data_IF_286484044500
#
_entry.id   IF_286484044500
#
_cell.length_a   1.000
_cell.length_b   1.000
_cell.length_c   1.000
_cell.angle_alpha   90.00
_cell.angle_beta   90.00
_cell.angle_gamma   90.00
#
_symmetry.space_group_name_H-M   'P 1'
#
loop_
_entity.id
_entity.type
_entity.pdbx_description
1 polymer ?
#
# COMPACT_ATOMS: atom_id res chain seq x y z
N UNK A 1 13.01 -11.33 10.58
CA UNK A 1 12.65 -11.45 9.24
C UNK A 1 12.70 -9.77 8.57
N UNK A 2 14.06 -9.56 7.74
CA UNK A 2 14.85 -8.96 7.06
C UNK A 2 13.52 -8.15 6.20
N UNK A 3 14.52 -6.87 5.98
CA UNK A 3 13.95 -6.08 5.12
C UNK A 3 14.04 -7.03 3.65
N UNK A 4 12.71 -6.69 3.22
CA UNK A 4 12.82 -7.22 1.10
C UNK A 4 13.73 -6.14 0.91
N UNK A 5 14.89 -6.76 0.79
CA UNK A 5 16.66 -6.02 0.06
C UNK A 5 15.32 -5.15 -1.04
N UNK A 6 15.80 -4.04 -1.63
CA UNK A 6 15.51 -3.27 -2.48
C UNK A 6 15.96 -3.69 -4.38
N UNK A 7 16.84 -5.45 -3.98
CA UNK A 7 17.04 -6.01 -5.08
C UNK A 7 15.89 -7.24 -4.82
N UNK A 8 15.32 -7.52 -3.93
CA UNK A 8 13.80 -8.52 -4.02
C UNK A 8 12.23 -7.94 -4.58
N UNK A 9 12.95 -6.21 -4.14
CA UNK A 9 11.39 -6.05 -4.48
C UNK A 9 11.98 -5.73 -5.94
N UNK A 10 12.95 -5.21 -6.83
CA UNK A 10 12.92 -5.10 -8.26
C UNK A 10 12.70 -6.58 -8.96
N UNK A 11 12.91 -7.76 -8.43
CA UNK A 11 12.75 -9.31 -8.79
C UNK A 11 11.26 -9.44 -8.65
N UNK A 12 10.16 -8.49 -7.63
CA UNK A 12 9.08 -8.85 -7.75
C UNK A 12 8.15 -7.79 -8.64
N UNK A 13 8.77 -6.81 -8.69
CA UNK A 13 8.22 -6.16 -9.74
C UNK A 13 8.65 -6.65 -11.29
N UNK A 14 9.62 -7.01 -11.16
CA UNK A 14 10.07 -7.79 -12.79
C UNK A 14 9.28 -8.69 -12.72
N UNK A 15 9.13 -9.69 -11.44
CA UNK A 15 8.13 -11.24 -12.07
C UNK A 15 6.73 -10.83 -12.40
N UNK A 16 6.41 -9.50 -11.65
CA UNK A 16 5.16 -9.30 -11.99
C UNK A 16 5.09 -8.75 -13.21
N UNK A 17 5.57 -7.96 -13.70
CA UNK A 17 6.26 -7.25 -15.55
C UNK A 17 6.19 -8.66 -16.38
N UNK A 18 6.90 -9.47 -15.72
CA UNK A 18 6.86 -10.75 -16.75
C UNK A 18 5.65 -11.73 -16.69
N UNK A 19 4.92 -11.59 -15.55
CA UNK A 19 3.45 -12.46 -15.29
C UNK A 19 2.22 -11.52 -16.17
N UNK A 20 2.50 -9.78 -16.29
CA UNK A 20 1.39 -9.32 -17.01
C UNK A 20 1.72 -9.90 -18.78
N UNK A 21 3.28 -9.76 -18.83
CA UNK A 21 3.56 -10.16 -20.39
C UNK A 21 3.28 -11.31 -20.82
N UNK A 22 3.23 -12.61 -20.03
CA UNK A 22 2.55 -13.52 -20.16
C UNK A 22 1.65 -13.60 -20.29
N UNK A 23 0.80 -12.72 -19.35
CA UNK A 23 -1.06 -12.79 -19.28
C UNK A 23 -1.71 -12.47 -20.81
N UNK A 24 -0.90 -10.95 -21.56
CA UNK A 24 -1.09 -10.37 -22.50
C UNK A 24 -0.18 -11.35 -23.75
N UNK A 25 0.45 -12.09 -23.53
CA UNK A 25 0.73 -13.05 -24.83
C UNK A 25 -0.03 -14.13 -24.98
N UNK A 26 -0.55 -14.54 -23.81
CA UNK A 26 -1.40 -15.93 -23.50
C UNK A 26 -2.78 -15.58 -23.80
N UNK A 27 -3.58 -14.14 -23.88
CA UNK A 27 -4.80 -13.53 -24.41
C UNK A 27 -4.47 -13.05 -25.71
N UNK A 28 -3.73 -13.13 -26.29
CA UNK A 28 -3.05 -12.88 -27.55
C UNK A 28 -3.25 -14.30 -28.48
N UNK A 29 -2.45 -15.09 -27.45
CA UNK A 29 -2.39 -16.51 -28.46
C UNK A 29 -3.87 -17.48 -28.61
N UNK A 30 -4.63 -16.88 -27.40
CA UNK A 30 -5.74 -17.29 -27.32
C UNK A 30 -7.23 -16.11 -28.20
N UNK A 31 -6.45 -15.33 -28.43
CA UNK A 31 -7.63 -14.83 -29.86
C UNK A 31 -7.39 -15.47 -31.10
N UNK A 32 -6.66 -16.50 -31.37
CA UNK A 32 -6.74 -17.24 -32.82
C UNK A 32 -7.50 -18.62 -33.11
N UNK A 33 -8.76 -18.34 -31.70
CA UNK A 33 -9.32 -19.98 -31.72
C UNK A 33 -10.09 -19.71 -30.74
N UNK A 34 -11.28 -19.63 -30.66
CA UNK A 34 -12.58 -20.23 -29.88
C UNK A 34 -13.33 -19.91 -28.77
N UNK A 35 -12.22 -18.97 -27.91
CA UNK A 35 -12.36 -18.72 -26.42
C UNK A 35 -12.53 -17.15 -26.01
N UNK A 36 -12.75 -16.37 -27.11
CA UNK A 36 -13.95 -15.62 -26.70
C UNK A 36 -14.57 -15.37 -25.91
N UNK A 37 -15.03 -15.96 -25.71
CA UNK A 37 -16.16 -16.35 -24.20
C UNK A 37 -15.46 -16.09 -23.30
N UNK A 38 -14.35 -16.73 -22.67
CA UNK A 38 -13.22 -16.32 -21.76
C UNK A 38 -12.87 -15.20 -21.39
N UNK A 39 -12.69 -14.45 -22.55
CA UNK A 39 -11.46 -13.37 -22.32
C UNK A 39 -12.00 -12.33 -21.63
N UNK A 40 -13.21 -11.56 -20.75
CA UNK A 40 -12.91 -11.53 -19.40
C UNK A 40 -12.80 -11.80 -18.29
N UNK A 41 -12.76 -13.15 -17.79
CA UNK A 41 -12.60 -14.09 -17.26
C UNK A 41 -10.90 -14.16 -17.10
N UNK A 42 -10.45 -14.09 -18.13
CA UNK A 42 -8.82 -14.56 -18.16
C UNK A 42 -8.77 -13.07 -18.07
N UNK A 43 -8.67 -12.02 -18.36
CA UNK A 43 -8.55 -10.58 -17.79
C UNK A 43 -8.54 -10.32 -16.26
N UNK A 44 -9.86 -10.53 -15.97
CA UNK A 44 -10.04 -10.50 -14.60
C UNK A 44 -9.11 -11.74 -13.57
N UNK A 45 -8.89 -12.65 -14.02
CA UNK A 45 -7.66 -13.68 -13.62
C UNK A 45 -6.56 -12.62 -13.48
N UNK A 46 -6.34 -12.58 -14.64
CA UNK A 46 -4.70 -11.80 -15.01
C UNK A 46 -4.48 -10.43 -14.08
N UNK A 47 -5.75 -10.02 -14.20
CA UNK A 47 -5.69 -8.43 -13.21
C UNK A 47 -5.10 -8.69 -11.55
N UNK A 48 -5.68 -9.62 -11.02
CA UNK A 48 -5.38 -10.07 -9.82
C UNK A 48 -4.56 -11.08 -9.39
N UNK A 49 -3.92 -11.52 -10.62
CA UNK A 49 -2.27 -12.67 -10.30
C UNK A 49 -1.26 -11.56 -10.56
N UNK A 50 -1.38 -10.24 -10.64
CA UNK A 50 -0.49 -9.42 -11.05
C UNK A 50 -0.33 -8.06 -9.59
N UNK A 51 -1.68 -8.11 -8.74
CA UNK A 51 -2.18 -6.73 -8.15
C UNK A 51 -2.20 -7.49 -6.83
N UNK A 52 -2.24 -9.06 -6.95
CA UNK A 52 -2.28 -9.98 -5.57
C UNK A 52 -0.89 -10.13 -4.88
N UNK A 53 0.02 -10.42 -5.62
CA UNK A 53 1.75 -10.50 -5.07
C UNK A 53 2.37 -9.00 -4.48
N UNK A 54 1.88 -7.70 -5.28
CA UNK A 54 2.65 -7.20 -5.51
C UNK A 54 1.77 -6.09 -4.01
N UNK A 55 0.55 -6.45 -3.67
CA UNK A 55 -0.19 -5.86 -2.42
C UNK A 55 0.33 -6.56 -1.05
N UNK A 56 0.88 -7.85 -1.05
CA UNK A 56 0.97 -8.36 0.13
C UNK A 56 2.24 -8.36 0.42
N UNK A 57 3.24 -7.97 -0.55
CA UNK A 57 4.79 -7.35 -0.44
C UNK A 57 5.06 -5.96 -0.04
N UNK A 58 4.29 -5.47 -0.44
CA UNK A 58 4.09 -3.83 -0.20
C UNK A 58 3.45 -3.63 1.69
N UNK A 59 2.16 -4.78 1.77
CA UNK A 59 1.81 -4.56 3.62
C UNK A 59 2.70 -5.09 4.48
N UNK A 60 3.35 -6.39 3.91
CA UNK A 60 4.72 -6.92 4.86
C UNK A 60 5.66 -5.60 5.21
N UNK A 61 6.36 -5.08 4.05
CA UNK A 61 7.18 -4.15 4.25
C UNK A 61 6.79 -2.66 4.95
N UNK A 62 5.47 -2.30 4.89
CA UNK A 62 4.92 -0.96 5.30
C UNK A 62 4.78 -1.15 6.93
N UNK A 63 3.94 -2.52 7.40
CA UNK A 63 3.52 -3.08 8.76
C UNK A 63 5.11 -2.78 9.13
N UNK A 64 6.08 -3.50 8.46
CA UNK A 64 7.36 -3.58 9.06
C UNK A 64 7.95 -1.94 9.39
N UNK A 65 7.88 -0.98 8.34
CA UNK A 65 8.42 0.25 8.47
C UNK A 65 7.34 1.39 9.60
N UNK A 66 6.34 0.99 9.74
CA UNK A 66 4.98 1.74 10.35
C UNK A 66 5.48 1.29 12.01
N UNK A 67 5.66 -0.21 12.03
CA UNK A 67 6.06 -0.55 13.50
C UNK A 67 7.37 0.31 13.94
N UNK A 68 8.23 0.20 13.00
CA UNK A 68 9.36 1.34 13.22
C UNK A 68 8.72 2.62 14.28
N UNK A 69 8.40 2.86 12.57
CA UNK A 69 7.55 4.74 13.09
C UNK A 69 7.01 4.63 14.05
N UNK A 70 5.88 4.04 14.73
CA UNK A 70 5.20 4.30 15.73
C UNK A 70 6.19 3.94 17.54
N UNK A 71 7.33 3.28 17.14
CA UNK A 71 7.93 3.44 18.11
C UNK A 71 8.98 4.63 18.56
N UNK A 72 9.45 5.21 17.05
CA UNK A 72 10.69 6.40 17.35
C UNK A 72 10.58 7.20 18.05
N UNK A 73 9.23 7.96 18.67
CA UNK A 73 9.30 8.75 19.85
C UNK A 73 9.28 7.95 20.96
N UNK A 74 8.90 7.00 21.43
CA UNK A 74 9.44 6.29 22.90
C UNK A 74 11.01 6.12 22.98
N UNK A 75 11.36 5.61 21.76
CA UNK A 75 12.95 5.63 21.84
C UNK A 75 13.93 6.94 21.89
N UNK A 76 13.19 7.86 20.77
CA UNK A 76 14.00 9.15 21.80
C UNK A 76 13.53 10.04 23.00
N UNK A 77 12.65 9.70 23.51
CA UNK A 77 12.03 9.84 25.03
C UNK A 77 13.44 9.19 25.54
N UNK A 78 12.70 7.58 25.55
CA UNK A 78 13.83 7.22 26.49
C UNK A 78 15.07 6.90 26.77
N UNK A 79 15.98 7.82 25.37
CA UNK A 79 17.20 8.13 25.54
C UNK A 79 17.09 9.29 26.02
N UNK A 80 16.53 10.91 25.58
CA UNK A 80 16.53 11.55 26.25
C UNK A 80 16.70 11.65 27.78
N UNK A 81 15.34 11.18 29.08
CA UNK A 81 15.44 10.63 29.76
C UNK A 81 16.38 10.25 30.55
N UNK A 82 17.21 9.05 30.01
CA UNK A 82 18.76 8.49 30.47
C UNK A 82 19.80 9.41 30.22
N UNK A 83 19.76 9.96 29.55
CA UNK A 83 21.02 11.35 29.23
C UNK A 83 20.62 12.22 30.09
N UNK A 84 19.58 12.48 30.95
CA UNK A 84 19.44 13.38 31.89
C UNK A 84 19.88 13.04 33.07
N UNK A 85 19.57 12.00 33.47
CA UNK A 85 20.49 11.25 34.44
C UNK A 85 22.08 10.80 34.46
N UNK A 86 22.72 11.75 33.34
CA UNK A 86 24.36 11.47 33.27
C UNK A 86 24.54 10.25 32.45
N UNK A 87 23.88 9.36 31.83
CA UNK A 87 24.24 8.35 31.20
C UNK A 87 25.10 8.44 29.61
N UNK A 88 26.01 7.94 29.59
CA UNK A 88 26.56 8.12 28.12
C UNK A 88 25.15 7.74 27.20
N UNK A 89 25.61 8.35 25.68
CA UNK A 89 24.31 7.81 25.05
C UNK A 89 24.46 6.02 24.30
N UNK A 90 25.30 5.18 24.61
CA UNK A 90 25.66 4.12 24.18
C UNK A 90 24.82 3.43 25.47
N UNK A 91 25.39 3.69 26.28
CA UNK A 91 24.31 3.04 27.43
C UNK A 91 22.92 3.86 27.76
N UNK A 92 22.54 4.83 27.06
CA UNK A 92 21.32 5.16 27.26
C UNK A 92 20.70 4.02 26.14
N UNK A 93 20.99 4.10 24.71
CA UNK A 93 20.61 2.71 23.78
C UNK A 93 19.93 1.49 24.71
N UNK A 94 21.20 1.09 25.27
CA UNK A 94 21.08 -0.18 25.34
C UNK A 94 19.79 -0.07 26.91
N UNK A 95 19.56 0.66 27.32
CA UNK A 95 18.72 0.79 28.49
C UNK A 95 17.29 0.42 28.31
N UNK A 96 16.87 1.66 26.95
CA UNK A 96 16.00 1.62 26.42
C UNK A 96 15.53 0.59 25.81
N UNK A 97 16.38 -0.47 25.48
CA UNK A 97 16.22 -1.87 24.69
C UNK A 97 16.28 -3.13 25.56
N UNK A 98 16.99 -2.94 26.89
CA UNK A 98 16.50 -3.77 27.57
C UNK A 98 15.15 -4.13 28.39
N UNK A 99 15.16 -2.65 28.82
CA UNK A 99 14.12 -2.83 29.75
C UNK A 99 12.78 -2.54 28.69
N UNK A 100 12.77 -2.92 27.29
CA UNK A 100 11.67 -3.03 26.68
C UNK A 100 11.31 -2.03 26.41
N UNK A 101 11.19 -0.91 26.35
CA UNK A 101 10.49 0.26 26.13
C UNK A 101 10.22 0.19 24.63
N UNK A 102 11.20 -0.28 23.63
CA UNK A 102 10.85 -0.84 22.23
C UNK A 102 10.99 -2.14 21.81
N UNK A 103 10.23 -2.64 20.66
CA UNK A 103 10.34 -3.84 21.01
C UNK A 103 9.86 -4.16 19.44
N UNK A 104 10.15 -5.80 18.54
CA UNK A 104 10.50 -5.74 17.49
C UNK A 104 10.97 -5.48 16.87
N UNK A 105 11.33 -5.01 15.74
CA UNK A 105 12.17 -4.72 14.91
C UNK A 105 12.95 -3.28 15.06
N UNK A 106 11.82 -2.08 15.56
CA UNK A 106 13.27 -1.18 16.24
C UNK A 106 14.03 -1.65 17.35
N UNK A 107 13.66 -2.66 18.17
CA UNK A 107 14.76 -3.22 19.00
C UNK A 107 16.09 -3.61 18.68
N UNK A 108 15.30 -4.31 17.55
CA UNK A 108 17.14 -4.99 16.42
C UNK A 108 17.84 -4.05 15.71
N UNK A 109 16.90 -3.21 15.67
CA UNK A 109 17.71 -2.23 14.52
C UNK A 109 18.82 -1.40 15.68
N UNK A 110 17.60 -0.98 17.04
CA UNK A 110 18.85 -0.42 17.94
C UNK A 110 20.30 -1.01 18.69
N UNK A 111 19.85 -2.30 18.49
CA UNK A 111 20.68 -3.47 19.08
C UNK A 111 21.65 -3.34 18.23
N UNK A 112 21.46 -3.45 16.79
CA UNK A 112 22.45 -3.44 15.90
C UNK A 112 23.38 -1.94 16.09
N UNK A 113 22.78 -0.86 16.19
CA UNK A 113 23.37 0.88 15.94
C UNK A 113 24.20 0.36 17.30
N UNK A 114 23.90 0.10 18.41
CA UNK A 114 24.86 -0.02 19.63
C UNK A 114 26.03 -1.08 19.21
N UNK A 115 25.84 -2.27 18.74
CA UNK A 115 26.73 -3.47 18.40
C UNK A 115 27.87 -2.51 17.37
N UNK A 116 27.21 -1.58 16.42
CA UNK A 116 28.16 -0.99 15.70
C UNK A 116 29.20 0.24 16.37
N UNK A 117 28.67 0.54 17.35
CA UNK A 117 29.39 1.56 18.29
C UNK A 117 30.35 1.11 18.89
N UNK A 118 30.00 -0.22 19.57
CA UNK A 118 30.85 -0.78 20.60
C UNK A 118 32.10 -1.56 19.90
N UNK A 119 31.69 -1.66 18.52
CA UNK A 119 33.45 -1.99 17.77
C UNK A 119 34.19 -0.88 16.91
N UNK A 120 33.79 0.44 17.84
CA UNK A 120 34.63 1.57 16.99
C UNK A 120 34.08 2.11 16.14
N UNK A 121 32.81 2.10 15.31
CA UNK A 121 32.46 2.33 14.50
C UNK A 121 31.61 4.09 14.87
N UNK A 122 31.87 5.17 14.63
CA UNK A 122 31.33 6.78 14.92
C UNK A 122 29.91 6.26 15.13
N UNK A 123 29.71 7.23 16.07
CA UNK A 123 28.02 7.22 16.40
C UNK A 123 27.28 7.93 14.93
N UNK A 124 27.85 8.97 14.09
CA UNK A 124 27.86 9.21 13.10
C UNK A 124 27.53 8.38 11.75
N UNK A 125 28.52 7.95 11.80
CA UNK A 125 28.38 6.77 10.77
C UNK A 125 27.46 5.61 10.87
N UNK A 126 27.45 4.90 11.94
CA UNK A 126 26.36 3.87 12.81
C UNK A 126 25.20 4.65 12.29
N UNK A 127 24.99 6.02 12.72
CA UNK A 127 23.54 6.26 12.86
C UNK A 127 23.38 6.41 11.06
N UNK A 128 23.98 6.75 10.16
CA UNK A 128 24.27 6.37 8.57
C UNK A 128 23.67 5.42 8.31
N UNK A 129 24.11 4.59 8.88
CA UNK A 129 23.72 2.85 8.77
C UNK A 129 22.25 2.69 8.77
N UNK A 130 21.82 3.08 10.38
CA UNK A 130 20.94 3.11 11.02
C UNK A 130 19.87 3.33 9.76
N UNK A 131 20.14 4.65 9.60
CA UNK A 131 18.97 5.63 8.62
C UNK A 131 18.94 4.41 7.21
N UNK A 132 20.11 3.91 6.48
CA UNK A 132 20.24 3.36 5.52
C UNK A 132 19.31 2.05 5.34
N UNK A 133 19.35 1.84 6.44
CA UNK A 133 18.98 -0.15 6.73
C UNK A 133 17.48 0.31 6.92
N UNK A 134 16.89 1.42 7.32
CA UNK A 134 15.34 1.41 8.18
C UNK A 134 14.75 2.15 6.75
N UNK A 135 15.53 3.16 6.09
CA UNK A 135 14.82 3.86 4.79
C UNK A 135 13.09 4.43 4.83
N UNK A 136 12.97 5.19 5.73
CA UNK A 136 11.51 5.54 6.05
C UNK A 136 11.70 6.83 6.21
N UNK A 137 10.68 7.65 6.02
CA UNK A 137 10.96 9.40 5.97
C UNK A 137 11.19 9.86 7.39
N UNK A 138 10.51 9.15 8.38
CA UNK A 138 10.49 9.54 9.55
C UNK A 138 11.76 9.53 10.19
N UNK A 139 12.19 8.49 9.96
CA UNK A 139 13.45 7.97 10.49
C UNK A 139 15.13 8.91 10.05
N UNK A 140 14.56 9.01 8.44
CA UNK A 140 15.25 10.30 7.92
C UNK A 140 15.85 11.00 8.38
N UNK A 141 14.48 11.94 8.53
CA UNK A 141 14.46 13.32 9.57
C UNK A 141 14.76 13.11 10.54
N UNK A 142 15.31 12.50 11.18
CA UNK A 142 15.79 12.04 12.72
C UNK A 142 16.99 12.04 12.78
N UNK A 143 17.02 11.21 12.18
CA UNK A 143 18.58 11.13 11.60
C UNK A 143 19.58 12.00 11.60
N UNK A 144 18.96 12.73 10.24
CA UNK A 144 19.45 13.97 9.27
C UNK A 144 19.29 14.93 10.72
N UNK A 145 18.41 15.34 12.09
CA UNK A 145 18.41 15.99 12.63
C UNK A 145 19.45 15.89 13.81
N UNK A 146 19.37 15.01 14.50
CA UNK A 146 20.92 14.59 15.41
C UNK A 146 22.26 14.40 14.71
N UNK A 147 21.89 14.21 13.47
CA UNK A 147 23.71 14.37 12.96
C UNK A 147 23.93 15.54 12.46
N UNK A 148 23.12 16.31 12.10
CA UNK A 148 23.44 18.18 11.77
C UNK A 148 23.75 18.34 12.84
N UNK A 149 22.98 18.47 14.14
CA UNK A 149 23.37 18.66 15.77
C UNK A 149 24.68 18.23 15.95
N UNK A 150 25.20 17.83 16.40
CA UNK A 150 26.02 16.99 16.33
C UNK A 150 27.64 17.52 15.78
N UNK A 151 27.65 17.57 14.42
CA UNK A 151 28.44 18.54 13.49
C UNK A 151 28.47 20.00 14.28
N UNK A 152 27.26 20.09 14.73
CA UNK A 152 27.54 21.68 15.03
C UNK A 152 28.03 22.09 16.58
N UNK A 153 28.14 20.80 17.02
CA UNK A 153 28.93 20.62 18.59
C UNK A 153 27.83 20.88 19.50
N UNK A 154 26.53 21.02 19.09
CA UNK A 154 25.40 20.81 20.17
C UNK A 154 25.22 19.73 20.77
N UNK A 155 24.86 19.99 21.95
CA UNK A 155 24.50 18.63 23.43
C UNK A 155 23.54 17.79 22.60
N UNK A 156 24.39 16.97 22.14
CA UNK A 156 23.52 15.45 21.55
C UNK A 156 22.08 14.98 22.89
N UNK A 157 21.94 15.26 24.31
CA UNK A 157 20.80 15.34 24.83
C UNK A 157 20.04 16.41 24.48
N UNK A 158 20.49 17.73 24.43
CA UNK A 158 19.33 18.67 23.89
C UNK A 158 18.55 18.43 22.91
N UNK A 159 19.11 18.00 21.77
CA UNK A 159 18.67 17.33 20.62
C UNK A 159 17.74 16.40 20.26
N UNK A 160 17.69 15.12 21.73
CA UNK A 160 16.88 14.04 21.59
C UNK A 160 15.86 14.44 22.54
N UNK A 161 15.77 15.86 22.96
CA UNK A 161 14.86 15.71 24.21
C UNK A 161 13.79 17.06 23.04
N UNK A 162 14.35 18.25 22.05
CA UNK A 162 13.41 19.08 21.09
C UNK A 162 13.06 17.95 20.62
N UNK A 163 13.51 17.40 19.79
CA UNK A 163 13.34 15.82 18.64
C UNK A 163 12.04 15.05 19.18
N UNK A 164 12.08 14.86 20.62
CA UNK A 164 11.20 13.73 20.80
C UNK A 164 9.96 14.41 21.20
N UNK A 165 9.92 16.08 21.85
CA UNK A 165 8.35 16.88 21.24
C UNK A 165 8.05 17.12 20.43
N UNK A 166 9.24 17.06 19.04
CA UNK A 166 8.54 17.10 17.77
C UNK A 166 7.89 16.47 16.73
N UNK A 167 8.62 14.92 17.21
CA UNK A 167 8.05 13.71 16.82
C UNK A 167 6.86 13.11 17.74
N UNK A 168 6.31 13.83 18.61
CA UNK A 168 4.90 13.60 19.40
C UNK A 168 4.13 14.52 18.52
N UNK A 169 4.47 15.65 18.20
CA UNK A 169 3.48 16.65 17.23
C UNK A 169 3.41 16.04 15.98
N UNK A 170 4.40 15.67 15.52
CA UNK A 170 4.12 14.93 14.08
C UNK A 170 3.58 13.92 14.02
N UNK A 171 3.32 13.20 14.98
CA UNK A 171 2.66 11.75 15.03
C UNK A 171 1.25 12.54 15.49
N UNK A 172 0.57 13.09 16.16
CA UNK A 172 -0.35 13.54 16.54
C UNK A 172 -1.07 14.26 15.29
N UNK A 173 -0.58 15.24 14.47
CA UNK A 173 -0.85 15.86 12.85
C UNK A 173 -1.11 14.65 12.21
N UNK A 174 -0.50 13.79 12.10
CA UNK A 174 -0.50 12.48 10.93
C UNK A 174 -1.54 11.34 11.62
N UNK A 175 -1.82 11.53 12.68
CA UNK A 175 -3.22 10.83 13.31
C UNK A 175 -4.85 12.00 13.14
N UNK A 176 -4.59 13.36 13.37
CA UNK A 176 -5.66 14.29 12.83
C UNK A 176 -5.83 14.19 11.46
N UNK A 177 -4.69 14.21 10.73
CA UNK A 177 -4.76 14.04 8.94
C UNK A 177 -5.19 12.58 8.44
N UNK A 178 -5.13 11.48 8.78
CA UNK A 178 -5.91 10.35 8.62
C UNK A 178 -7.02 10.04 9.18
N UNK A 179 -7.19 10.89 10.19
CA UNK A 179 -8.49 11.23 10.64
C UNK A 179 -9.80 11.91 9.70
N UNK A 180 -9.07 13.12 9.39
CA UNK A 180 -9.71 13.48 8.15
C UNK A 180 -9.86 12.64 6.78
N UNK A 181 -9.16 11.97 6.85
CA UNK A 181 -9.32 10.95 5.24
C UNK A 181 -10.33 10.21 5.45
N UNK A 182 -9.69 9.39 6.41
CA UNK A 182 -10.72 8.05 6.18
C UNK A 182 -12.33 8.28 5.53
N UNK A 183 -13.50 9.49 5.98
CA UNK A 183 -14.74 10.30 5.31
C UNK A 183 -14.35 9.45 3.25
N UNK A 184 -13.64 10.58 3.32
CA UNK A 184 -13.06 10.18 1.81
C UNK A 184 -12.93 8.71 0.92
N UNK A 185 -12.31 7.91 1.80
CA UNK A 185 -12.31 6.63 1.49
C UNK A 185 -13.46 5.90 1.50
N UNK A 186 -15.01 6.33 2.36
CA UNK A 186 -16.21 5.92 2.73
C UNK A 186 -16.98 5.80 1.07
N UNK A 187 -16.60 7.77 0.64
CA UNK A 187 -17.33 8.12 -0.57
C UNK A 187 -16.71 7.45 -1.51
N UNK A 188 -15.43 7.21 -1.71
CA UNK A 188 -15.13 6.00 -3.02
C UNK A 188 -16.01 4.81 -2.99
N UNK A 189 -15.56 4.24 -1.69
CA UNK A 189 -16.47 2.95 -1.73
C UNK A 189 -18.39 2.82 -1.93
N UNK A 190 -18.71 4.28 -1.46
CA UNK A 190 -20.20 4.45 -1.59
C UNK A 190 -20.20 5.22 -3.35
N UNK A 191 -19.87 5.51 -4.08
CA UNK A 191 -19.41 5.89 -5.19
C UNK A 191 -19.39 4.74 -6.49
N UNK A 192 -18.90 3.56 -5.96
CA UNK A 192 -18.46 2.26 -6.62
C UNK A 192 -19.60 1.30 -6.33
N UNK A 193 -20.07 1.54 -5.04
CA UNK A 193 -21.38 0.61 -4.86
C UNK A 193 -22.77 1.47 -5.71
N UNK A 194 -22.87 2.85 -5.77
CA UNK A 194 -23.84 3.31 -6.58
C UNK A 194 -23.69 2.98 -7.94
N UNK A 195 -22.20 2.90 -8.31
CA UNK A 195 -22.23 3.09 -9.91
C UNK A 195 -22.48 1.14 -10.49
N UNK A 196 -22.06 0.16 -9.65
CA UNK A 196 -22.37 -1.49 -9.92
C UNK A 196 -24.18 -1.30 -9.69
N UNK A 197 -24.75 -1.08 -8.58
CA UNK A 197 -25.92 -0.77 -8.48
C UNK A 197 -27.15 -0.71 -9.91
N UNK A 198 -26.21 0.81 -10.17
CA UNK A 198 -26.89 1.43 -11.16
C UNK A 198 -26.70 0.75 -12.80
N UNK A 199 -25.68 0.17 -12.60
CA UNK A 199 -25.61 -0.75 -14.24
C UNK A 199 -26.24 -1.52 -13.99
N UNK A 200 -26.38 -2.88 -12.97
CA UNK A 200 -27.30 -3.68 -13.08
C UNK A 200 -28.42 -3.35 -12.94
N UNK A 201 -29.34 -2.10 -12.29
CA UNK A 201 -30.49 -1.77 -13.06
C UNK A 201 -30.41 -1.58 -14.13
N UNK A 202 -29.40 -0.71 -15.47
CA UNK A 202 -29.55 -0.26 -16.50
C UNK A 202 -29.72 -1.30 -17.53
N UNK A 203 -28.60 -2.92 -16.94
CA UNK A 203 -28.93 -4.09 -17.77
C UNK A 203 -30.07 -4.54 -17.81
N UNK A 204 -30.60 -5.22 -16.48
CA UNK A 204 -31.94 -5.41 -16.04
C UNK A 204 -33.18 -5.05 -16.33
N UNK A 205 -33.00 -3.62 -16.60
CA UNK A 205 -34.36 -3.14 -16.86
C UNK A 205 -34.69 -1.88 -18.38
N UNK A 206 -33.38 -2.15 -18.68
CA UNK A 206 -33.25 -1.10 -19.93
C UNK A 206 -32.81 -1.98 -21.07
N UNK A 207 -32.11 -2.77 -20.85
CA UNK A 207 -31.26 -3.84 -22.28
C UNK A 207 -31.84 -5.13 -22.42
N UNK A 208 -32.14 -5.50 -21.06
CA UNK A 208 -32.74 -6.83 -20.97
C UNK A 208 -34.13 -7.24 -21.88
N UNK A 209 -35.19 -6.19 -21.85
CA UNK A 209 -36.45 -6.21 -22.64
C UNK A 209 -36.45 -5.98 -23.87
N UNK A 210 -34.64 -5.19 -24.08
CA UNK A 210 -34.72 -4.88 -26.32
C UNK A 210 -33.57 -6.34 -26.38
N UNK A 211 -33.62 -7.15 -25.75
CA UNK A 211 -33.09 -8.09 -26.74
C UNK A 211 -34.19 -8.59 -27.35
N UNK A 212 -35.23 -8.94 -26.46
CA UNK A 212 -36.42 -9.85 -27.43
C UNK A 212 -36.67 -9.10 -28.62
N UNK A 213 -36.83 -7.92 -28.68
CA UNK A 213 -37.46 -6.95 -29.93
C UNK A 213 -36.70 -6.78 -31.38
N UNK A 214 -35.00 -7.19 -31.23
CA UNK A 214 -34.14 -6.81 -32.29
C UNK A 214 -34.30 -8.46 -33.56
N UNK A 215 -35.38 -8.59 -33.72
CA UNK A 215 -35.58 -8.89 -34.99
C UNK A 215 -35.66 -8.12 -36.40
N UNK A 216 -35.32 -6.70 -35.91
CA UNK A 216 -35.80 -5.68 -37.17
C UNK A 216 -34.07 -5.53 -37.71
N UNK A 217 -33.44 -5.65 -38.91
CA UNK A 217 -32.53 -5.28 -39.65
C UNK A 217 -31.46 -5.05 -39.05
N UNK A 218 -30.63 -5.81 -39.93
CA UNK A 218 -28.71 -5.92 -40.06
C UNK A 218 -28.19 -4.73 -39.68
N UNK A 219 -27.74 -4.41 -39.07
CA UNK A 219 -26.38 -3.54 -39.17
C UNK A 219 -26.33 -2.49 -38.17
N UNK A 220 -25.52 -2.64 -36.87
CA UNK A 220 -24.42 -1.74 -36.30
C UNK A 220 -25.33 -1.04 -35.32
N UNK A 221 -26.02 -1.47 -34.61
CA UNK A 221 -25.87 -0.97 -32.82
C UNK A 221 -24.86 -1.76 -32.46
N UNK A 222 -23.54 -1.12 -31.77
CA UNK A 222 -22.17 -1.70 -31.40
C UNK A 222 -23.13 -2.93 -30.13
N UNK A 223 -22.42 -4.42 -30.46
CA UNK A 223 -21.91 -5.24 -29.99
C UNK A 223 -23.70 -5.77 -29.40
N UNK A 224 -24.97 -5.24 -29.68
CA UNK A 224 -25.65 -5.92 -28.74
C UNK A 224 -25.77 -5.88 -27.41
N UNK A 225 -27.39 -6.17 -27.05
CA UNK A 225 -27.16 -6.49 -25.68
C UNK A 225 -26.16 -7.48 -24.82
N UNK A 226 -25.16 -8.22 -25.54
CA UNK A 226 -23.82 -8.80 -25.09
C UNK A 226 -23.28 -7.75 -24.78
N UNK A 227 -22.71 -7.09 -25.86
CA UNK A 227 -21.79 -6.07 -25.61
C UNK A 227 -21.65 -4.64 -25.19
N UNK A 228 -22.96 -4.59 -24.41
CA UNK A 228 -23.15 -3.53 -23.46
C UNK A 228 -22.92 -4.27 -21.84
N UNK A 229 -23.11 -5.38 -21.75
CA UNK A 229 -23.07 -6.20 -20.86
C UNK A 229 -21.22 -6.13 -20.62
N UNK A 230 -20.71 -6.69 -21.51
CA UNK A 230 -19.39 -6.46 -21.50
C UNK A 230 -18.76 -5.10 -21.11
N UNK A 231 -19.12 -4.07 -21.72
CA UNK A 231 -19.08 -2.82 -21.56
C UNK A 231 -18.90 -2.65 -19.96
N UNK A 232 -19.67 -3.06 -19.34
CA UNK A 232 -20.49 -2.20 -17.93
C UNK A 232 -19.55 -2.87 -16.90
N UNK A 233 -19.04 -4.43 -17.25
CA UNK A 233 -18.11 -5.41 -16.84
C UNK A 233 -16.94 -4.87 -16.87
N UNK A 234 -16.35 -4.23 -18.20
CA UNK A 234 -14.92 -3.51 -17.93
C UNK A 234 -14.62 -2.40 -17.41
N UNK A 235 -15.50 -1.53 -17.49
CA UNK A 235 -15.74 0.09 -16.75
C UNK A 235 -15.90 -0.26 -15.18
N UNK A 236 -16.60 -1.55 -14.86
CA UNK A 236 -16.64 -1.82 -13.66
C UNK A 236 -15.18 -2.36 -12.96
N UNK A 237 -14.49 -2.85 -13.25
CA UNK A 237 -13.15 -3.08 -13.14
C UNK A 237 -11.88 -2.14 -13.39
N UNK A 238 -12.18 -1.48 -14.04
CA UNK A 238 -10.97 -0.25 -14.32
C UNK A 238 -11.52 0.67 -13.27
N UNK A 239 -12.68 1.22 -13.36
CA UNK A 239 -13.41 1.91 -11.85
C UNK A 239 -13.27 1.28 -10.38
N UNK A 240 -12.95 0.20 -10.63
CA UNK A 240 -12.74 -0.63 -9.06
C UNK A 240 -11.40 -0.92 -8.89
N UNK A 241 -10.34 -0.60 -9.84
CA UNK A 241 -9.13 -1.06 -10.37
C UNK A 241 -8.73 0.94 -9.64
N UNK A 242 -8.90 1.72 -10.48
CA UNK A 242 -8.60 2.90 -10.17
C UNK A 242 -9.45 3.46 -8.80
N UNK A 243 -10.41 3.76 -8.25
CA UNK A 243 -10.76 3.94 -6.96
C UNK A 243 -10.40 3.29 -5.85
N UNK A 244 -9.98 1.85 -6.02
CA UNK A 244 -9.14 1.46 -5.21
C UNK A 244 -7.68 1.99 -4.68
N UNK A 245 -7.07 2.21 -5.97
CA UNK A 245 -5.65 3.09 -6.23
C UNK A 245 -5.86 4.87 -5.78
N UNK A 246 -6.87 5.04 -5.75
CA UNK A 246 -7.22 6.24 -5.25
C UNK A 246 -7.47 6.66 -3.40
N UNK A 247 -8.27 5.46 -2.78
CA UNK A 247 -8.37 4.86 -2.00
C UNK A 247 -7.18 4.91 -0.74
N UNK A 248 -6.21 3.95 -1.71
CA UNK A 248 -4.83 3.97 -0.51
C UNK A 248 -3.73 5.29 -0.77
N UNK A 249 -3.89 5.74 -1.67
CA UNK A 249 -3.46 7.28 -1.96
C UNK A 249 -4.18 8.36 -1.26
N UNK A 250 -5.20 8.51 -0.74
CA UNK A 250 -6.12 8.90 -0.06
C UNK A 250 -5.71 8.36 1.27
N UNK A 251 -6.07 7.35 1.78
CA UNK A 251 -5.96 6.80 3.31
C UNK A 251 -4.60 6.76 3.87
N UNK A 252 -3.48 6.07 3.10
CA UNK A 252 -1.84 5.83 3.06
C UNK A 252 -0.87 6.69 2.73
N UNK A 253 -1.13 7.93 1.80
CA UNK A 253 -0.66 8.64 1.54
C UNK A 253 0.53 7.94 0.38
N UNK A 254 0.02 6.59 -0.41
CA UNK A 254 0.56 5.52 -1.21
C UNK A 254 0.18 5.38 -1.82
N UNK A 255 0.36 5.83 -3.44
CA UNK A 255 -0.68 4.55 -4.72
C UNK A 255 -0.15 3.02 -4.02
N UNK A 256 0.66 2.82 -3.95
CA UNK A 256 1.03 0.88 -3.41
C UNK A 256 0.00 0.44 -2.38
N UNK A 257 -0.49 1.36 -1.10
CA UNK A 257 -1.49 1.41 -0.05
C UNK A 257 -2.87 0.55 -1.03
N UNK A 258 -3.11 1.38 -2.08
CA UNK A 258 -4.35 1.32 -3.12
C UNK A 258 -4.61 0.17 -3.25
N UNK A 259 -3.48 -0.85 -3.30
CA UNK A 259 -3.66 -2.48 -4.22
C UNK A 259 -4.54 -3.28 -3.47
N UNK A 260 -4.69 -3.03 -2.03
CA UNK A 260 -5.50 -4.01 -1.33
C UNK A 260 -7.29 -3.56 -1.23
N UNK A 261 -6.88 -2.11 -1.47
CA UNK A 261 -8.04 -1.13 -1.79
C UNK A 261 -8.88 -2.09 -3.26
N UNK A 262 -7.72 -1.66 -4.07
CA UNK A 262 -8.21 -2.18 -5.32
C UNK A 262 -9.14 -3.49 -5.58
N UNK A 263 -7.81 -4.18 -5.12
CA UNK A 263 -8.36 -6.09 -5.12
C UNK A 263 -9.65 -6.31 -4.31
N UNK A 264 -10.46 -5.62 -3.34
CA UNK A 264 -10.94 -5.71 -2.61
C UNK A 264 -12.47 -5.07 -3.33
N UNK A 265 -12.40 -3.66 -3.89
CA UNK A 265 -13.36 -3.42 -5.15
C UNK A 265 -13.87 -4.38 -6.01
N UNK A 266 -12.82 -4.66 -6.70
CA UNK A 266 -12.61 -5.53 -7.96
C UNK A 266 -13.64 -6.99 -7.73
N UNK A 267 -12.83 -7.74 -6.49
CA UNK A 267 -13.44 -8.64 -6.52
C UNK A 267 -14.96 -8.58 -5.53
N UNK A 268 -15.34 -7.77 -5.17
CA UNK A 268 -16.69 -7.05 -4.38
C UNK A 268 -17.83 -6.67 -6.28
N UNK A 269 -17.21 -6.02 -6.75
CA UNK A 269 -17.85 -5.81 -7.92
C UNK A 269 -18.12 -6.62 -8.68
N UNK A 270 -17.12 -7.77 -9.01
CA UNK A 270 -17.19 -9.05 -9.86
C UNK A 270 -18.01 -10.26 -9.02
N UNK A 271 -17.69 -10.03 -7.60
CA UNK A 271 -19.38 -11.45 -6.95
C UNK A 271 -20.79 -10.65 -7.31
N UNK A 272 -20.82 -9.15 -6.95
CA UNK A 272 -22.19 -8.51 -7.07
C UNK A 272 -22.54 -8.40 -8.52
N UNK A 273 -21.66 -7.95 -9.55
CA UNK A 273 -21.79 -8.20 -10.99
C UNK A 273 -22.30 -9.60 -11.51
N UNK A 274 -21.59 -10.17 -10.89
CA UNK A 274 -21.99 -11.73 -11.48
C UNK A 274 -23.81 -12.67 -10.63
N UNK A 275 -23.50 -11.88 -9.30
CA UNK A 275 -24.98 -12.68 -9.16
C UNK A 275 -26.15 -11.59 -9.05
N UNK A 276 -25.86 -10.45 -9.78
CA UNK A 276 -26.73 -9.54 -10.19
C UNK A 276 -27.40 -9.66 -11.73
N UNK A 277 -26.52 -10.07 -12.54
CA UNK A 277 -26.44 -10.76 -14.07
C UNK A 277 -26.77 -11.96 -14.29
N UNK A 278 -27.66 -13.08 -13.67
CA UNK A 278 -27.70 -14.33 -14.18
C UNK A 278 -26.81 -15.01 -15.31
N UNK A 279 -25.87 -16.07 -15.61
CA UNK A 279 -25.71 -16.74 -16.77
C UNK A 279 -26.69 -17.35 -17.58
N UNK A 280 -27.46 -16.95 -17.54
CA UNK A 280 -28.90 -17.36 -18.96
C UNK A 280 -29.32 -16.46 -19.89
N UNK A 281 -28.31 -15.13 -19.76
CA UNK A 281 -28.41 -14.47 -20.21
C UNK A 281 -27.11 -13.99 -21.43
N UNK A 282 -26.37 -15.47 -21.64
CA UNK A 282 -25.51 -15.26 -22.39
C UNK A 282 -26.27 -16.15 -23.85
#
# INVERSE_FOLDING_TARGET
MGKVTLKKRQYTVGLSIVAVIIGIVVIAAISFSALTIYINEIFFASLLIVLVPSAILDLKNQRWISSIENQMPLLVRGVAESQETGMTLIRALEKVVDNKMVSGPLSKEVKQLVIEMSWGTSFEDALTNFKNRINSPIVNRFCVLVLEASRSGGTIKKVFTATAGFMEEMKDIDRETDAQMKPYIIVIYAAFAVFIVTAILLVRSFFAPMSGSQQISGNTVIGGVGGMKEFFYQDMLVSGLTGGLMAGKIGERRVAGGMKHSILLVVIGYAVFFAGIPPNWM
#
